data_IF_764390026443
#
_entry.id   IF_764390026443
#
_cell.length_a   1.000
_cell.length_b   1.000
_cell.length_c   1.000
_cell.angle_alpha   90.00
_cell.angle_beta   90.00
_cell.angle_gamma   90.00
#
_symmetry.space_group_name_H-M   'P 1'
#
loop_
_entity.id
_entity.type
_entity.pdbx_description
1 polymer ?
#
# COMPACT_ATOMS: atom_id res chain seq x y z
N UNK A 1 -33.15 -13.42 6.21
CA UNK A 1 -32.24 -13.23 5.66
C UNK A 1 -32.97 -12.62 4.77
N UNK A 2 -32.74 -11.29 4.33
CA UNK A 2 -33.08 -10.87 3.16
C UNK A 2 -32.40 -11.52 1.63
N UNK A 3 -32.86 -11.83 0.49
CA UNK A 3 -32.09 -12.72 -0.76
C UNK A 3 -31.16 -11.57 -1.26
N UNK A 4 -31.24 -10.08 -0.86
CA UNK A 4 -30.23 -9.63 -1.04
C UNK A 4 -29.06 -10.01 0.00
N UNK A 5 -29.20 -9.75 0.80
CA UNK A 5 -28.09 -10.01 2.47
C UNK A 5 -27.14 -11.18 1.69
N UNK A 6 -28.37 -12.03 1.46
CA UNK A 6 -27.51 -13.78 0.95
C UNK A 6 -26.64 -13.28 -0.18
N UNK A 7 -27.19 -12.53 -1.22
CA UNK A 7 -26.25 -12.34 -2.62
C UNK A 7 -24.93 -11.50 -2.26
N UNK A 8 -25.01 -10.29 -1.65
CA UNK A 8 -24.30 -9.48 -1.53
C UNK A 8 -23.02 -10.07 -0.54
N UNK A 9 -23.49 -10.80 0.70
CA UNK A 9 -22.63 -11.89 1.52
C UNK A 9 -21.63 -13.17 0.30
N UNK A 10 -22.64 -13.64 -0.87
CA UNK A 10 -21.71 -14.41 -1.51
C UNK A 10 -20.40 -14.25 -2.27
N UNK A 11 -20.57 -12.30 -2.70
CA UNK A 11 -19.98 -11.73 -3.52
C UNK A 11 -18.67 -11.40 -2.56
N UNK A 12 -19.31 -10.92 -1.27
CA UNK A 12 -18.22 -10.63 -0.42
C UNK A 12 -17.07 -12.21 0.01
N UNK A 13 -17.60 -13.13 -0.21
CA UNK A 13 -16.93 -14.77 -0.52
C UNK A 13 -16.37 -14.55 -1.50
N UNK A 14 -16.69 -14.48 -2.25
CA UNK A 14 -16.38 -14.73 -3.38
C UNK A 14 -14.89 -13.99 -3.67
N UNK A 15 -15.28 -12.62 -3.31
CA UNK A 15 -13.61 -11.69 -3.40
C UNK A 15 -12.86 -12.36 -2.57
N UNK A 16 -13.43 -12.26 -1.33
CA UNK A 16 -12.12 -12.88 -0.21
C UNK A 16 -11.21 -14.34 -0.72
N UNK A 17 -12.44 -15.21 -1.44
CA UNK A 17 -11.37 -16.28 -2.34
C UNK A 17 -10.60 -15.83 -3.14
N UNK A 18 -10.97 -15.01 -4.00
CA UNK A 18 -10.21 -14.64 -5.41
C UNK A 18 -8.41 -13.75 -4.62
N UNK A 19 -8.95 -13.16 -3.16
CA UNK A 19 -8.19 -12.47 -2.38
C UNK A 19 -7.11 -13.40 -2.11
N UNK A 20 -7.75 -14.23 -1.29
CA UNK A 20 -6.66 -15.21 -0.99
C UNK A 20 -6.45 -16.08 -1.36
N UNK A 21 -6.76 -16.61 -2.42
CA UNK A 21 -6.18 -17.54 -3.45
C UNK A 21 -5.30 -16.70 -4.51
N UNK A 22 -4.92 -15.77 -4.68
CA UNK A 22 -4.27 -14.62 -5.77
C UNK A 22 -4.22 -14.91 -6.91
N UNK A 23 -5.24 -15.87 -7.72
CA UNK A 23 -5.70 -16.42 -8.85
C UNK A 23 -5.49 -15.25 -10.18
N UNK A 24 -6.03 -13.92 -10.01
CA UNK A 24 -5.64 -12.74 -10.51
C UNK A 24 -4.68 -11.71 -9.88
N UNK A 25 -4.28 -10.71 -10.67
CA UNK A 25 -3.36 -9.55 -9.69
C UNK A 25 -4.71 -9.06 -9.09
N UNK A 26 -4.11 -8.25 -8.03
CA UNK A 26 -5.16 -7.62 -6.87
C UNK A 26 -5.95 -6.71 -7.50
N UNK A 27 -5.49 -5.78 -8.44
CA UNK A 27 -6.68 -4.86 -8.97
C UNK A 27 -7.49 -5.23 -10.32
N UNK A 28 -7.17 -6.93 -10.65
CA UNK A 28 -7.79 -7.33 -11.89
C UNK A 28 -9.15 -7.77 -10.79
N UNK A 29 -9.10 -8.92 -9.69
CA UNK A 29 -9.81 -8.94 -9.09
C UNK A 29 -10.59 -7.84 -8.40
N UNK A 30 -10.28 -6.75 -7.79
CA UNK A 30 -11.06 -5.67 -7.35
C UNK A 30 -11.90 -5.16 -8.22
N UNK A 31 -11.48 -5.27 -9.85
CA UNK A 31 -12.33 -4.93 -11.04
C UNK A 31 -13.13 -5.93 -11.33
N UNK A 32 -12.96 -7.26 -11.07
CA UNK A 32 -13.88 -8.24 -11.20
C UNK A 32 -15.08 -8.29 -10.20
N UNK A 33 -14.80 -7.85 -8.84
CA UNK A 33 -15.83 -7.62 -8.09
C UNK A 33 -16.82 -6.50 -8.34
N UNK A 34 -16.01 -5.30 -8.63
CA UNK A 34 -16.77 -4.32 -9.43
C UNK A 34 -17.59 -4.19 -10.45
N UNK A 35 -17.16 -5.09 -11.12
CA UNK A 35 -18.17 -5.43 -12.38
C UNK A 35 -19.43 -6.64 -12.27
N UNK A 36 -18.96 -7.34 -11.26
CA UNK A 36 -20.03 -8.02 -10.60
C UNK A 36 -21.33 -7.05 -9.70
N UNK A 37 -20.98 -6.42 -8.63
CA UNK A 37 -22.04 -5.73 -8.16
C UNK A 37 -22.40 -4.49 -9.27
N UNK A 38 -21.48 -4.04 -10.16
CA UNK A 38 -22.63 -3.11 -11.28
C UNK A 38 -23.84 -3.71 -12.03
N UNK A 39 -23.23 -4.87 -12.29
CA UNK A 39 -23.91 -6.23 -13.33
C UNK A 39 -24.95 -6.75 -12.20
N UNK A 40 -25.47 -7.10 -11.15
CA UNK A 40 -26.23 -7.36 -10.41
C UNK A 40 -27.27 -6.35 -9.60
N UNK A 41 -26.70 -4.92 -9.93
CA UNK A 41 -27.93 -4.03 -9.40
C UNK A 41 -27.23 -3.25 -8.23
N UNK A 42 -26.66 -3.97 -7.58
CA UNK A 42 -26.07 -3.91 -6.19
C UNK A 42 -25.21 -2.32 -5.61
N UNK A 43 -24.57 -1.59 -7.01
CA UNK A 43 -23.97 -0.46 -6.55
C UNK A 43 -24.17 0.34 -8.38
N UNK A 44 -24.73 1.92 -7.96
CA UNK A 44 -24.77 2.71 -9.55
C UNK A 44 -23.45 2.66 -9.76
N UNK A 45 -23.50 3.24 -11.16
CA UNK A 45 -22.02 3.30 -12.10
C UNK A 45 -21.60 4.68 -11.19
N UNK A 46 -22.39 5.75 -10.54
CA UNK A 46 -21.41 6.60 -9.94
C UNK A 46 -20.63 6.42 -8.73
N UNK A 47 -21.58 5.48 -7.94
CA UNK A 47 -20.74 4.25 -7.12
C UNK A 47 -19.82 4.14 -7.10
N UNK A 48 -19.85 3.18 -8.10
CA UNK A 48 -18.64 2.49 -8.56
C UNK A 48 -17.41 3.87 -8.84
N UNK A 49 -17.61 4.97 -9.13
CA UNK A 49 -16.65 5.81 -9.15
C UNK A 49 -16.43 6.80 -8.25
N UNK A 50 -17.03 6.87 -7.30
CA UNK A 50 -17.05 7.86 -5.89
C UNK A 50 -15.98 6.91 -4.95
N UNK A 51 -15.15 5.34 -5.55
CA UNK A 51 -14.45 4.69 -4.51
C UNK A 51 -12.81 5.25 -5.18
N UNK A 52 -12.65 5.72 -6.28
CA UNK A 52 -11.45 6.82 -6.97
C UNK A 52 -10.67 7.78 -6.41
N UNK A 53 -12.78 8.54 -5.68
CA UNK A 53 -12.09 9.78 -5.14
C UNK A 53 -11.63 9.89 -3.69
N UNK A 54 -11.75 8.51 -3.24
CA UNK A 54 -11.01 8.18 -1.95
C UNK A 54 -10.00 8.82 -1.62
N UNK A 55 -10.19 9.68 -0.54
CA UNK A 55 -9.08 10.74 -0.13
C UNK A 55 -7.71 9.60 0.62
N UNK A 56 -8.00 8.70 1.24
CA UNK A 56 -7.12 7.72 1.39
C UNK A 56 -6.24 7.20 -0.62
N UNK A 57 -7.34 7.27 -1.36
CA UNK A 57 -6.13 6.43 -2.65
C UNK A 57 -5.55 7.65 -3.22
N UNK A 58 -6.21 9.20 -2.97
CA UNK A 58 -5.35 10.14 -3.18
C UNK A 58 -4.03 10.23 -2.32
N UNK A 59 -4.27 9.78 -1.35
CA UNK A 59 -2.93 10.16 -0.24
C UNK A 59 -1.66 9.01 -0.74
N UNK A 60 -2.17 7.64 -0.81
CA UNK A 60 -0.95 7.07 -1.86
C UNK A 60 -0.51 6.89 -2.78
N UNK A 61 -1.44 8.25 -3.85
CA UNK A 61 -0.84 8.93 -4.93
C UNK A 61 0.37 9.45 -4.68
N UNK A 62 -0.01 10.24 -3.87
CA UNK A 62 0.98 11.48 -3.36
C UNK A 62 1.72 10.94 -2.69
N UNK A 63 1.68 10.11 -1.88
CA UNK A 63 3.44 8.91 -1.63
C UNK A 63 4.32 8.68 -2.29
N UNK A 64 3.39 7.90 -3.83
CA UNK A 64 4.19 7.38 -4.36
C UNK A 64 5.03 8.68 -5.16
N UNK A 65 4.62 9.98 -5.17
CA UNK A 65 5.18 10.88 -6.16
C UNK A 65 6.03 11.64 -4.58
N UNK A 66 6.43 11.32 -3.68
CA UNK A 66 6.89 11.87 -2.91
C UNK A 66 8.38 11.05 -2.40
N UNK A 67 7.99 9.71 -2.52
CA UNK A 67 9.06 8.69 -2.30
C UNK A 67 9.72 9.00 -3.82
N UNK A 68 9.33 9.02 -5.04
CA UNK A 68 9.91 9.15 -6.58
C UNK A 68 10.77 10.58 -5.93
N UNK A 69 10.35 11.72 -5.72
CA UNK A 69 10.82 13.03 -5.52
C UNK A 69 11.97 13.03 -4.49
N UNK A 70 12.17 12.25 -3.27
CA UNK A 70 13.33 11.77 -2.14
C UNK A 70 14.15 10.90 -2.80
N UNK A 71 13.78 10.07 -3.86
CA UNK A 71 14.78 9.44 -4.59
C UNK A 71 15.52 9.97 -5.70
N UNK A 72 14.89 10.81 -6.19
CA UNK A 72 15.78 11.87 -7.29
C UNK A 72 16.51 12.97 -6.54
N UNK A 73 16.28 13.20 -5.49
CA UNK A 73 17.08 14.67 -4.53
C UNK A 73 18.12 14.04 -4.05
N UNK A 74 18.84 12.82 -3.74
CA UNK A 74 19.63 11.98 -3.31
C UNK A 74 19.80 11.92 -1.91
N UNK A 75 18.37 12.41 -1.33
CA UNK A 75 18.96 12.65 0.09
C UNK A 75 18.63 10.86 0.56
N UNK A 76 18.05 9.66 -0.30
CA UNK A 76 18.32 8.39 0.24
C UNK A 76 19.73 7.90 0.00
N UNK A 77 20.70 8.46 -0.84
CA UNK A 77 22.03 8.24 -1.06
C UNK A 77 22.72 8.75 -0.52
N UNK A 78 22.29 10.37 0.67
CA UNK A 78 22.97 10.27 1.88
C UNK A 78 22.51 9.39 2.93
N UNK A 79 21.57 9.05 3.48
CA UNK A 79 21.28 8.06 4.13
C UNK A 79 22.00 6.88 3.89
N UNK A 80 21.90 6.01 3.15
CA UNK A 80 22.69 4.84 2.55
C UNK A 80 23.88 4.87 3.10
N UNK A 81 24.43 6.03 2.62
CA UNK A 81 26.09 6.44 3.20
C UNK A 81 26.42 6.47 4.65
N UNK A 82 25.34 7.18 5.28
CA UNK A 82 25.83 7.29 6.48
C UNK A 82 25.47 5.95 7.39
N UNK A 83 24.38 5.36 6.64
CA UNK A 83 24.17 3.97 7.01
C UNK A 83 24.78 2.76 7.62
N UNK A 84 26.03 3.04 6.20
CA UNK A 84 26.80 2.10 5.79
C UNK A 84 28.11 2.31 6.74
N UNK A 85 28.63 3.79 6.95
CA UNK A 85 29.49 3.45 8.20
C UNK A 85 29.28 2.98 9.44
N UNK A 86 27.89 3.58 9.68
CA UNK A 86 27.45 2.94 11.19
C UNK A 86 27.51 1.50 11.51
N UNK A 87 27.41 0.73 10.19
CA UNK A 87 27.39 -0.67 9.74
C UNK A 87 28.54 -1.64 9.93
N UNK A 88 29.61 -0.81 8.92
CA UNK A 88 31.08 -0.82 9.09
C UNK A 88 31.63 -1.24 10.43
N UNK A 89 31.36 -0.07 11.32
CA UNK A 89 31.87 0.08 12.78
C UNK A 89 30.97 -1.15 13.68
N UNK A 90 29.49 -1.73 13.81
CA UNK A 90 28.94 -2.41 13.92
C UNK A 90 27.60 -2.94 13.56
N UNK A 91 27.55 -3.77 12.80
CA UNK A 91 26.12 -4.34 12.17
C UNK A 91 25.05 -4.56 13.15
N UNK A 92 25.08 -4.68 14.33
CA UNK A 92 23.94 -4.46 15.35
C UNK A 92 23.67 -2.84 15.68
N UNK A 93 24.58 -1.66 15.66
CA UNK A 93 24.52 -0.61 15.86
C UNK A 93 23.29 0.10 14.59
N UNK A 94 24.20 -0.42 12.92
CA UNK A 94 23.45 0.17 11.96
C UNK A 94 21.95 -0.09 12.13
N UNK A 95 21.59 -1.80 11.93
CA UNK A 95 20.35 -2.14 11.91
C UNK A 95 19.58 -1.37 13.05
N UNK A 96 19.61 -1.15 14.63
CA UNK A 96 18.76 -0.22 15.44
C UNK A 96 18.68 0.98 14.93
N UNK A 97 19.89 1.59 14.54
CA UNK A 97 19.60 3.45 14.33
C UNK A 97 18.83 3.20 13.04
N UNK A 98 18.85 2.22 11.87
CA UNK A 98 17.65 1.80 10.88
C UNK A 98 16.31 1.63 11.37
N UNK A 99 16.06 0.61 12.16
CA UNK A 99 15.10 0.20 12.67
C UNK A 99 14.12 1.67 13.62
N UNK A 100 15.34 1.80 14.25
CA UNK A 100 14.40 3.59 14.94
C UNK A 100 14.47 4.49 14.38
N UNK A 101 14.89 4.71 13.39
CA UNK A 101 14.34 5.69 12.50
C UNK A 101 13.39 5.32 11.46
N UNK A 102 12.32 3.97 11.08
CA UNK A 102 11.89 3.86 10.58
C UNK A 102 10.50 4.00 11.84
N UNK A 103 11.07 3.56 12.60
CA UNK A 103 9.80 3.62 13.45
C UNK A 103 9.62 4.82 14.09
N UNK A 104 10.42 5.97 14.12
CA UNK A 104 10.37 7.11 14.85
C UNK A 104 9.29 8.05 12.99
N UNK A 105 9.81 7.41 12.52
CA UNK A 105 8.69 8.21 11.06
C UNK A 105 7.97 7.77 10.64
N UNK A 106 7.44 6.60 11.16
CA UNK A 106 6.17 5.76 11.04
C UNK A 106 5.17 5.94 12.32
N UNK A 107 5.74 6.65 13.05
CA UNK A 107 5.00 7.78 13.70
C UNK A 107 4.18 8.64 13.64
N UNK A 108 4.49 9.04 12.19
CA UNK A 108 3.96 10.64 11.67
C UNK A 108 3.59 10.35 10.54
N UNK A 109 3.89 9.09 10.34
CA UNK A 109 3.06 9.06 8.67
C UNK A 109 2.73 7.70 8.67
N UNK A 110 1.87 7.00 7.57
CA UNK A 110 1.29 6.23 7.35
C UNK A 110 1.99 5.11 7.16
N UNK A 111 1.64 3.78 7.60
CA UNK A 111 3.20 2.89 7.44
C UNK A 111 3.12 2.50 5.83
N UNK A 112 2.46 2.72 5.27
CA UNK A 112 2.52 2.39 3.61
C UNK A 112 3.39 2.98 3.04
N UNK A 113 3.61 4.54 3.31
CA UNK A 113 4.33 5.24 3.34
C UNK A 113 5.93 5.28 3.20
N UNK A 114 6.03 4.96 4.74
CA UNK A 114 7.15 4.64 4.95
C UNK A 114 8.11 3.39 4.45
N UNK A 115 7.38 2.19 4.26
CA UNK A 115 7.73 1.43 3.30
C UNK A 115 8.34 1.61 2.09
N UNK A 116 7.44 2.49 0.99
CA UNK A 116 7.69 3.13 0.31
C UNK A 116 9.17 3.60 0.07
N UNK A 117 9.14 4.55 1.01
CA UNK A 117 10.48 5.12 1.04
C UNK A 117 11.70 4.43 1.79
N UNK A 118 11.50 3.61 2.51
CA UNK A 118 12.96 2.56 2.95
C UNK A 118 13.11 1.71 2.39
N UNK A 119 12.27 0.98 1.56
CA UNK A 119 12.55 -0.11 0.54
C UNK A 119 13.48 -0.33 0.11
N UNK A 120 13.70 1.38 -0.65
CA UNK A 120 15.56 1.15 -1.94
C UNK A 120 16.70 0.73 -0.31
N UNK A 121 16.38 1.99 0.65
CA UNK A 121 17.42 2.10 1.54
C UNK A 121 18.33 0.29 1.85
N UNK A 122 16.78 -0.57 2.06
CA UNK A 122 17.33 -2.00 2.85
C UNK A 122 17.85 -2.87 1.90
N UNK A 123 17.50 -2.27 0.49
CA UNK A 123 17.28 -3.49 -0.73
C UNK A 123 18.90 -3.51 -1.58
N UNK A 124 19.13 -2.45 -1.31
CA UNK A 124 20.72 -1.37 -1.85
C UNK A 124 21.95 -1.50 -1.12
#
# INVERSE_FOLDING_TARGET
MTIEIAIVLAILLFMFLLFVTETFPLDVTALIVLAVLLITGFLEPVEAIKGFANPAVITIALLFVLSHALQKSGILEFLVVKLNDLTEKSKLLGLFVFLFSVAVASAFINNTAIVAIFIPVTIR
#
